data_IF_928061127979
#
_entry.id   IF_928061127979
#
_cell.length_a   1.000
_cell.length_b   1.000
_cell.length_c   1.000
_cell.angle_alpha   90.00
_cell.angle_beta   90.00
_cell.angle_gamma   90.00
#
_symmetry.space_group_name_H-M   'P 1'
#
loop_
_entity.id
_entity.type
_entity.pdbx_description
1 polymer ?
#
# COMPACT_ATOMS: atom_id res chain seq x y z
N UNK A 1 20.31 31.84 -12.71
CA UNK A 1 18.83 31.83 -11.98
C UNK A 1 19.14 31.06 -10.98
N UNK A 2 20.09 30.53 -9.87
CA UNK A 2 19.82 29.57 -8.67
C UNK A 2 18.55 29.47 -8.48
N UNK A 3 18.22 28.72 -7.65
CA UNK A 3 18.73 27.13 -7.27
C UNK A 3 17.87 26.73 -6.40
N UNK A 4 17.16 25.09 -6.63
CA UNK A 4 17.45 24.76 -4.82
C UNK A 4 17.33 23.30 -5.53
N UNK A 5 18.48 22.26 -5.50
CA UNK A 5 19.03 20.81 -4.96
C UNK A 5 18.32 20.48 -3.79
N UNK A 6 18.08 19.38 -4.03
CA UNK A 6 17.88 18.33 -3.01
C UNK A 6 18.71 18.63 -1.83
N UNK A 7 18.51 18.98 -0.52
CA UNK A 7 18.75 19.44 0.31
C UNK A 7 18.62 18.19 1.05
N UNK A 8 19.65 16.47 0.95
CA UNK A 8 19.52 15.92 2.17
C UNK A 8 19.96 16.48 3.58
N UNK A 9 19.15 17.25 4.46
CA UNK A 9 19.34 17.13 5.96
C UNK A 9 19.93 15.68 6.62
N UNK A 10 21.36 15.66 6.62
CA UNK A 10 22.11 15.10 7.31
C UNK A 10 22.21 15.62 9.13
N UNK A 11 21.04 14.95 9.91
CA UNK A 11 21.47 15.98 11.38
C UNK A 11 22.16 14.38 12.00
N UNK A 12 23.21 14.29 12.19
CA UNK A 12 24.02 13.49 13.61
C UNK A 12 22.88 13.84 14.69
N UNK A 13 22.63 13.00 15.71
CA UNK A 13 22.85 13.11 17.25
C UNK A 13 22.58 11.38 17.71
N UNK A 14 23.55 11.54 18.45
CA UNK A 14 23.24 10.64 19.82
C UNK A 14 22.60 9.60 20.30
N UNK A 15 22.62 8.25 20.53
CA UNK A 15 22.16 7.34 22.01
C UNK A 15 20.78 7.97 22.80
N UNK A 16 20.17 6.71 22.87
CA UNK A 16 18.89 6.58 24.13
C UNK A 16 17.88 7.61 23.68
N UNK A 17 16.36 6.50 23.77
CA UNK A 17 15.34 6.80 23.93
C UNK A 17 14.70 5.24 24.04
N UNK A 18 14.29 4.81 24.97
CA UNK A 18 13.27 3.99 25.17
C UNK A 18 11.76 4.63 24.73
N UNK A 19 11.05 3.42 24.68
CA UNK A 19 9.47 3.33 24.63
C UNK A 19 8.20 3.43 23.04
N UNK A 20 7.91 2.38 22.84
CA UNK A 20 6.49 1.81 22.00
C UNK A 20 5.98 2.95 21.69
N UNK A 21 4.77 2.83 20.45
CA UNK A 21 4.24 1.77 19.82
C UNK A 21 4.26 1.95 18.35
N UNK A 22 4.21 0.25 17.69
CA UNK A 22 3.86 0.21 16.39
C UNK A 22 2.09 0.48 15.86
N UNK A 23 2.00 1.76 15.99
CA UNK A 23 0.84 2.13 15.21
C UNK A 23 1.06 3.26 14.77
N UNK A 24 1.50 4.56 14.67
CA UNK A 24 1.60 5.40 14.15
C UNK A 24 1.98 5.57 12.68
N UNK A 25 3.20 4.74 12.48
CA UNK A 25 4.02 5.07 11.21
C UNK A 25 3.13 4.62 10.07
N UNK A 26 2.11 4.43 9.57
CA UNK A 26 1.31 4.39 8.87
C UNK A 26 0.46 5.58 8.36
N UNK A 27 0.13 5.92 9.44
CA UNK A 27 -0.65 8.01 8.39
C UNK A 27 0.33 9.05 8.51
N UNK A 28 1.43 8.80 8.79
CA UNK A 28 2.82 10.37 9.05
C UNK A 28 3.34 10.03 7.59
N UNK A 29 3.24 8.76 6.80
CA UNK A 29 3.71 8.33 5.38
C UNK A 29 3.01 8.68 4.49
N UNK A 30 1.38 8.90 4.78
CA UNK A 30 0.63 9.38 3.66
C UNK A 30 0.50 10.84 3.75
N UNK A 31 1.09 11.72 4.39
CA UNK A 31 0.96 13.04 5.09
C UNK A 31 0.82 13.94 3.75
N UNK A 32 -0.61 14.49 2.99
CA UNK A 32 -0.90 15.10 1.35
C UNK A 32 -0.54 16.63 1.81
N UNK A 33 0.13 16.97 2.74
CA UNK A 33 0.03 18.62 2.93
C UNK A 33 1.09 18.78 1.99
N UNK A 34 2.11 18.21 2.07
CA UNK A 34 3.41 18.91 0.74
C UNK A 34 2.75 18.89 -0.92
N UNK A 35 1.98 18.28 -1.39
CA UNK A 35 1.67 18.09 -2.56
C UNK A 35 0.42 18.95 -2.79
N UNK A 36 -0.39 18.83 -2.06
CA UNK A 36 -1.88 19.91 -1.89
C UNK A 36 -1.17 21.35 -2.50
N UNK A 37 -0.11 21.57 -2.15
CA UNK A 37 0.61 23.14 -1.59
C UNK A 37 0.90 23.96 -3.23
N UNK A 38 0.76 23.12 -4.18
CA UNK A 38 1.32 23.49 -5.98
C UNK A 38 -0.52 23.77 -6.30
N UNK A 39 -0.22 25.27 -7.08
CA UNK A 39 -1.73 25.68 -7.51
C UNK A 39 -2.12 24.50 -8.84
N UNK A 40 -3.36 24.23 -8.92
CA UNK A 40 -3.73 23.23 -10.31
C UNK A 40 -2.67 23.26 -11.38
N UNK A 41 -2.37 24.86 -11.74
CA UNK A 41 -1.28 25.05 -12.79
C UNK A 41 0.26 25.02 -13.19
N UNK A 42 0.40 24.61 -11.47
CA UNK A 42 1.31 23.76 -11.65
C UNK A 42 1.45 22.14 -11.08
N UNK A 43 0.52 21.39 -11.38
CA UNK A 43 0.36 20.42 -10.69
C UNK A 43 0.47 19.34 -12.12
N UNK A 44 1.59 18.10 -12.24
CA UNK A 44 1.72 17.31 -12.90
C UNK A 44 0.69 16.34 -13.22
N UNK A 45 -0.48 16.04 -14.07
CA UNK A 45 -0.78 14.39 -13.88
C UNK A 45 -0.60 13.77 -12.99
N UNK A 46 0.82 12.81 -13.17
CA UNK A 46 1.81 12.38 -11.76
C UNK A 46 1.25 12.60 -10.76
N UNK A 47 1.59 13.75 -10.47
CA UNK A 47 1.42 14.61 -9.18
C UNK A 47 -0.41 14.76 -8.54
N UNK A 48 -1.06 14.66 -9.49
CA UNK A 48 -2.24 14.39 -9.23
C UNK A 48 -2.73 13.23 -8.83
N UNK A 49 -3.03 12.40 -9.88
CA UNK A 49 -2.74 10.82 -9.64
C UNK A 49 -2.31 10.54 -8.27
N UNK A 50 -1.11 10.88 -7.86
CA UNK A 50 -0.45 10.08 -6.48
C UNK A 50 -1.05 11.19 -5.40
N UNK A 51 -1.78 12.27 -5.50
CA UNK A 51 -2.56 12.90 -4.54
C UNK A 51 -3.91 11.76 -4.24
N UNK A 52 -4.89 11.65 -5.53
CA UNK A 52 -5.99 10.78 -5.35
C UNK A 52 -5.75 9.34 -4.84
N UNK A 53 -4.89 8.86 -4.85
CA UNK A 53 -4.41 7.71 -4.22
C UNK A 53 -4.04 7.54 -3.30
N UNK A 54 -3.34 8.62 -2.79
CA UNK A 54 -3.01 8.58 -1.24
C UNK A 54 -4.52 8.99 -0.39
N UNK A 55 -5.10 9.74 -0.65
CA UNK A 55 -6.74 10.35 -0.15
C UNK A 55 -7.48 8.78 -0.05
N UNK A 56 -7.77 8.04 -1.44
CA UNK A 56 -7.96 6.58 -1.40
C UNK A 56 -7.79 5.89 -0.41
N UNK A 57 -6.22 5.58 0.04
CA UNK A 57 -5.66 4.66 0.95
C UNK A 57 -5.88 4.88 2.18
N UNK A 58 -5.89 6.61 2.60
CA UNK A 58 -6.57 7.12 3.64
C UNK A 58 -8.16 7.14 3.81
N UNK A 59 -8.94 6.89 3.58
CA UNK A 59 -10.05 6.35 3.51
C UNK A 59 -10.09 4.86 3.63
N UNK A 60 -9.68 4.03 3.05
CA UNK A 60 -9.80 2.61 3.05
C UNK A 60 -8.82 1.81 4.28
N UNK A 61 -8.31 2.77 5.07
CA UNK A 61 -7.27 2.47 6.18
C UNK A 61 -8.37 2.54 7.26
N UNK A 62 -9.09 3.54 7.53
CA UNK A 62 -10.12 3.64 8.70
C UNK A 62 -11.45 2.75 8.42
N UNK A 63 -11.68 1.75 7.36
CA UNK A 63 -12.84 0.94 7.33
C UNK A 63 -12.29 -0.55 7.61
N UNK A 64 -13.13 -1.67 7.30
CA UNK A 64 -12.99 -2.99 7.76
C UNK A 64 -13.04 -3.61 6.58
N UNK A 65 -11.87 -3.75 6.23
CA UNK A 65 -11.79 -4.38 5.02
C UNK A 65 -12.11 -5.92 4.92
N UNK A 66 -12.84 -5.87 3.96
CA UNK A 66 -12.86 -7.38 3.14
C UNK A 66 -12.12 -7.79 1.71
N UNK A 67 -11.39 -8.56 1.75
CA UNK A 67 -10.92 -9.22 0.34
C UNK A 67 -11.36 -9.94 -0.78
N UNK A 68 -11.54 -9.52 -1.94
CA UNK A 68 -12.25 -10.23 -2.97
C UNK A 68 -10.61 -10.57 -4.11
N UNK A 69 -10.85 -11.30 -4.74
CA UNK A 69 -9.44 -11.99 -5.32
C UNK A 69 -9.94 -12.27 -6.64
N UNK A 70 -9.80 -11.62 -7.78
CA UNK A 70 -10.45 -12.58 -8.99
C UNK A 70 -9.11 -13.11 -9.62
N UNK A 71 -9.36 -14.11 -10.57
CA UNK A 71 -8.75 -14.66 -10.77
C UNK A 71 -9.29 -15.09 -12.64
N UNK A 72 -8.37 -14.71 -13.52
CA UNK A 72 -9.06 -14.86 -15.11
C UNK A 72 -8.21 -16.64 -15.31
N UNK A 73 -9.50 -17.47 -15.52
CA UNK A 73 -9.32 -19.15 -15.93
C UNK A 73 -8.78 -19.24 -17.12
N UNK A 74 -8.86 -18.49 -18.56
CA UNK A 74 -7.98 -18.36 -19.53
C UNK A 74 -7.88 -17.12 -20.26
N UNK A 75 -7.07 -16.99 -21.02
CA UNK A 75 -6.88 -16.17 -22.21
C UNK A 75 -7.71 -15.88 -23.12
N UNK A 76 -7.90 -17.15 -24.05
CA UNK A 76 -9.04 -17.16 -25.21
C UNK A 76 -10.31 -16.63 -24.75
N UNK A 77 -10.67 -16.46 -23.89
CA UNK A 77 -12.16 -16.21 -23.08
C UNK A 77 -13.18 -17.10 -23.57
N UNK A 78 -12.67 -18.69 -22.89
CA UNK A 78 -12.83 -19.80 -23.96
C UNK A 78 -13.98 -20.23 -22.39
N UNK A 79 -15.45 -20.31 -22.43
CA UNK A 79 -15.92 -20.68 -21.22
C UNK A 79 -15.47 -22.54 -20.96
N UNK A 80 -15.72 -22.59 -19.38
CA UNK A 80 -14.97 -23.56 -19.15
C UNK A 80 -14.01 -24.31 -19.44
N UNK A 81 -12.75 -23.75 -19.71
CA UNK A 81 -11.68 -23.65 -20.30
C UNK A 81 -10.77 -23.03 -18.82
N UNK A 82 -10.10 -23.69 -18.27
CA UNK A 82 -9.05 -23.41 -17.15
C UNK A 82 -7.47 -24.04 -17.33
N UNK A 83 -6.85 -22.55 -17.19
CA UNK A 83 -5.55 -22.67 -17.43
C UNK A 83 -4.71 -22.90 -15.95
N UNK A 84 -4.65 -23.79 -15.77
CA UNK A 84 -3.74 -24.50 -14.25
C UNK A 84 -2.13 -23.92 -13.79
N UNK A 85 -1.82 -23.34 -15.39
CA UNK A 85 -0.33 -22.94 -15.20
C UNK A 85 -0.94 -21.54 -14.61
N UNK A 86 -1.34 -20.96 -15.80
CA UNK A 86 -1.93 -19.76 -15.37
C UNK A 86 -2.46 -19.21 -14.30
N UNK A 87 -3.48 -20.06 -13.76
CA UNK A 87 -4.01 -19.92 -12.21
C UNK A 87 -3.05 -19.59 -10.95
N UNK A 88 -2.00 -20.94 -11.39
CA UNK A 88 -0.95 -21.42 -10.36
C UNK A 88 -0.13 -19.88 -10.35
N UNK A 89 0.35 -19.05 -11.16
CA UNK A 89 0.93 -18.02 -11.48
C UNK A 89 0.31 -16.68 -10.86
N UNK A 90 -0.66 -16.78 -11.05
CA UNK A 90 -1.79 -15.72 -10.72
C UNK A 90 -2.35 -16.18 -8.76
N UNK A 91 -2.49 -17.15 -8.30
CA UNK A 91 -2.34 -17.26 -6.96
C UNK A 91 -0.91 -16.96 -6.34
N UNK A 92 0.14 -16.95 -7.04
CA UNK A 92 1.72 -16.36 -6.27
C UNK A 92 1.22 -14.92 -6.59
N UNK A 93 1.84 -14.33 -7.55
CA UNK A 93 1.68 -12.76 -7.32
C UNK A 93 0.42 -12.04 -6.81
N UNK A 94 -0.69 -12.76 -6.69
CA UNK A 94 -2.11 -11.93 -5.49
C UNK A 94 -1.28 -12.69 -4.10
N UNK A 95 -0.69 -13.22 -3.48
CA UNK A 95 -0.42 -13.69 -2.54
C UNK A 95 -1.22 -14.61 -2.00
N UNK A 96 -2.38 -15.33 -2.57
CA UNK A 96 -3.56 -16.02 -2.23
C UNK A 96 -2.48 -17.00 -1.12
N UNK A 97 -1.44 -17.66 -2.03
CA UNK A 97 -0.59 -18.95 -0.87
C UNK A 97 -0.28 -18.59 -0.28
N UNK A 98 0.45 -17.39 0.11
CA UNK A 98 1.05 -16.56 0.98
C UNK A 98 0.28 -15.99 2.68
N UNK A 99 -0.90 -15.85 2.32
CA UNK A 99 -2.18 -15.34 2.94
C UNK A 99 -2.60 -17.04 3.76
N UNK A 100 -2.84 -17.17 2.79
CA UNK A 100 -3.30 -19.50 3.51
C UNK A 100 -2.23 -19.71 4.30
N UNK A 101 -1.04 -19.84 4.01
CA UNK A 101 -0.12 -19.99 4.97
C UNK A 101 -0.06 -19.24 5.71
N UNK A 102 0.17 -18.14 5.80
CA UNK A 102 -0.05 -17.38 7.55
C UNK A 102 -1.17 -17.26 8.13
N UNK A 103 -2.35 -17.50 7.56
CA UNK A 103 -3.28 -17.96 8.14
C UNK A 103 -3.50 -19.05 8.80
N UNK A 104 -3.02 -20.44 8.22
CA UNK A 104 -2.68 -21.44 8.70
C UNK A 104 -1.85 -21.60 10.04
N UNK A 105 -1.40 -20.62 10.34
CA UNK A 105 -0.25 -20.42 11.41
C UNK A 105 -0.69 -19.13 12.30
N UNK A 106 -1.84 -18.92 12.08
CA UNK A 106 -2.52 -17.77 12.70
C UNK A 106 -3.62 -17.71 13.47
N UNK A 107 -4.01 -16.65 14.65
CA UNK A 107 -5.27 -16.51 15.06
C UNK A 107 -6.55 -15.46 14.02
N UNK A 108 -7.71 -16.27 13.79
CA UNK A 108 -8.59 -14.89 13.20
C UNK A 108 -8.96 -14.02 13.65
N UNK A 109 -8.93 -14.13 15.07
CA UNK A 109 -9.21 -12.59 15.86
C UNK A 109 -8.04 -12.20 16.75
N UNK A 110 -8.14 -11.21 16.80
CA UNK A 110 -7.43 -10.73 18.50
C UNK A 110 -7.75 -9.74 19.07
N UNK A 111 -7.81 -9.86 20.43
CA UNK A 111 -8.52 -9.81 21.66
C UNK A 111 -7.55 -8.93 22.06
N UNK A 112 -7.94 -7.51 22.46
CA UNK A 112 -7.57 -6.32 23.27
C UNK A 112 -8.60 -6.31 24.72
N UNK A 113 -6.92 -6.60 25.76
CA UNK A 113 -7.83 -6.30 26.87
C UNK A 113 -7.60 -5.15 27.29
#
# INVERSE_FOLDING_TARGET
KTGNLFSALQGDIDSRTLESPVSNDIRDRFNSRGLASQSRAQQTVSTYFRYSLMELLQKMVSGTPQFVRCLKPNDSRSPKHFDSTKILKQLRYTGVLETIRIRQNGFSHRLAY
#
